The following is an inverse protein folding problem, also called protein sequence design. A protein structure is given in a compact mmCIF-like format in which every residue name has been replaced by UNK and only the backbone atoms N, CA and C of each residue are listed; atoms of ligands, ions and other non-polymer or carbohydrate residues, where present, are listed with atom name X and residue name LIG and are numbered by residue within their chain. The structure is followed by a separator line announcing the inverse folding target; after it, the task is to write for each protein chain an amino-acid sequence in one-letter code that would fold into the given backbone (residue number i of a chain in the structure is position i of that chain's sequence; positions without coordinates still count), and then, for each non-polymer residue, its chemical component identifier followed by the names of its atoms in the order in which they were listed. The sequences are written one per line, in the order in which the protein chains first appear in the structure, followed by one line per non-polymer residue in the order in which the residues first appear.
data_IF_347581436851
#
_entry.id   IF_347581436851
#
_cell.length_a   1.000
_cell.length_b   1.000
_cell.length_c   1.000
_cell.angle_alpha   90.00
_cell.angle_beta   90.00
_cell.angle_gamma   90.00
#
_symmetry.space_group_name_H-M   'P 1'
#
loop_
_entity.id
_entity.type
_entity.pdbx_description
1 polymer ?
#
# COMPACT_ATOMS: atom_id res chain seq x y z
N UNK A 1 13.27 -5.96 -13.84
CA UNK A 1 12.81 -4.36 -13.29
C UNK A 1 11.50 -4.60 -14.30
N UNK A 2 10.05 -4.38 -13.16
CA UNK A 2 8.89 -3.77 -13.92
C UNK A 2 9.49 -2.12 -14.19
N UNK A 3 8.35 -1.76 -14.80
CA UNK A 3 8.64 -0.35 -15.10
C UNK A 3 7.57 0.74 -14.50
N UNK A 4 6.93 0.35 -13.88
CA UNK A 4 5.94 0.44 -12.86
C UNK A 4 5.28 -0.13 -11.60
N UNK A 5 5.80 0.88 -10.30
CA UNK A 5 5.28 -0.17 -9.03
C UNK A 5 4.31 0.34 -8.39
N UNK A 6 3.41 0.13 -8.03
CA UNK A 6 2.65 0.66 -7.48
C UNK A 6 1.98 -0.03 -5.80
N UNK A 7 1.14 0.72 -4.69
CA UNK A 7 1.03 0.45 -3.72
C UNK A 7 -0.87 0.87 -3.79
N UNK A 8 -1.61 0.36 -3.51
CA UNK A 8 -2.88 0.80 -3.20
C UNK A 8 -3.25 0.71 -1.75
N UNK A 9 -3.29 1.57 -0.37
CA UNK A 9 -3.75 1.77 0.80
C UNK A 9 -5.47 2.00 1.01
N UNK A 10 -6.27 1.54 1.74
CA UNK A 10 -7.55 1.63 2.11
C UNK A 10 -7.29 1.72 3.55
N UNK A 11 -7.37 2.59 4.12
CA UNK A 11 -7.41 2.84 5.20
C UNK A 11 -8.92 3.69 6.06
N UNK A 12 -9.55 3.59 7.31
CA UNK A 12 -10.55 4.53 8.00
C UNK A 12 -10.22 6.05 7.64
N UNK A 13 -10.59 7.27 7.55
CA UNK A 13 -11.19 8.13 7.75
C UNK A 13 -9.70 8.60 8.67
N UNK A 14 -10.22 8.22 10.14
CA UNK A 14 -9.46 8.66 11.07
C UNK A 14 -8.21 7.87 11.15
N UNK A 15 -7.97 6.86 10.46
CA UNK A 15 -6.56 6.48 10.70
C UNK A 15 -5.73 7.27 10.09
N UNK A 16 -3.86 6.49 10.53
CA UNK A 16 -3.17 7.30 9.94
C UNK A 16 -2.05 5.92 9.44
N UNK A 17 -1.25 6.43 8.38
CA UNK A 17 -0.34 5.16 7.47
C UNK A 17 0.84 5.91 7.52
N UNK A 18 1.75 5.17 7.81
CA UNK A 18 3.29 5.40 7.68
C UNK A 18 3.91 4.71 6.92
N UNK A 19 4.95 4.73 5.73
CA UNK A 19 5.61 4.11 4.83
C UNK A 19 7.04 4.43 5.17
N UNK A 20 7.37 3.44 5.53
CA UNK A 20 9.00 3.57 5.85
C UNK A 20 9.49 4.67 6.78
N UNK A 21 9.03 4.62 7.82
CA UNK A 21 9.14 5.57 8.65
C UNK A 21 8.54 6.76 8.90
N UNK A 22 7.73 7.40 7.45
CA UNK A 22 7.32 8.50 7.13
C UNK A 22 5.55 8.38 6.74
N UNK A 23 4.85 9.28 7.72
CA UNK A 23 3.69 9.74 7.95
C UNK A 23 3.11 10.08 6.57
N UNK A 24 2.08 9.08 5.56
CA UNK A 24 1.98 9.72 4.68
C UNK A 24 0.78 11.26 4.98
N UNK A 25 0.99 12.03 3.90
CA UNK A 25 -0.13 13.11 4.18
C UNK A 25 -1.57 12.99 3.40
N UNK A 26 -2.38 13.56 4.25
CA UNK A 26 -3.94 13.48 3.80
C UNK A 26 -4.25 13.50 2.80
N UNK A 27 -3.69 14.27 2.22
CA UNK A 27 -3.43 14.94 0.68
C UNK A 27 -3.65 14.26 -0.20
N UNK A 28 -2.45 13.45 -0.18
CA UNK A 28 -2.33 12.05 -0.68
C UNK A 28 -3.84 11.14 -0.87
N UNK A 29 -4.77 11.14 0.19
CA UNK A 29 -5.40 10.08 0.23
C UNK A 29 -7.30 10.67 -0.45
N UNK A 30 -8.09 10.19 -1.25
CA UNK A 30 -9.44 10.48 -1.14
C UNK A 30 -9.94 9.86 -0.95
N UNK A 31 -11.43 10.48 -0.27
CA UNK A 31 -12.57 9.43 0.27
C UNK A 31 -13.07 8.74 -0.68
N UNK A 32 -13.54 7.66 -0.18
CA UNK A 32 -14.97 7.12 -1.00
C UNK A 32 -16.23 6.60 0.02
N UNK A 33 -16.87 5.76 -1.07
CA UNK A 33 -18.12 5.07 -0.24
C UNK A 33 -18.81 6.29 0.11
N UNK A 34 -19.10 6.08 1.75
CA UNK A 34 -19.90 6.75 2.65
C UNK A 34 -19.33 7.66 3.04
N UNK A 35 -18.31 8.05 2.74
CA UNK A 35 -16.85 8.47 3.34
C UNK A 35 -16.58 7.75 4.78
N UNK A 36 -16.24 6.69 5.43
CA UNK A 36 -16.14 6.32 6.22
C UNK A 36 -14.43 5.64 5.93
N UNK A 37 -13.92 5.59 4.61
CA UNK A 37 -12.78 4.94 4.21
C UNK A 37 -12.25 5.96 3.40
N UNK A 38 -10.77 6.12 2.94
CA UNK A 38 -9.78 6.91 2.11
C UNK A 38 -9.33 5.70 1.41
N UNK A 39 -8.45 6.36 0.15
CA UNK A 39 -7.81 5.41 -0.24
C UNK A 39 -6.19 6.31 -0.94
N UNK A 40 -5.54 5.60 -1.08
CA UNK A 40 -4.04 6.16 -1.87
C UNK A 40 -3.76 5.26 -2.69
N UNK A 41 -3.49 5.63 -3.92
CA UNK A 41 -2.56 4.86 -4.80
C UNK A 41 -1.25 5.93 -4.66
N UNK A 42 -0.14 5.42 -4.72
CA UNK A 42 1.73 4.93 -4.63
C UNK A 42 2.04 4.51 -5.30
N UNK A 43 2.94 5.61 -6.38
CA UNK A 43 3.98 4.25 -7.14
C UNK A 43 5.02 4.41 -5.49
N UNK A 44 6.20 2.81 -5.78
CA UNK A 44 6.90 2.82 -4.85
C UNK A 44 8.08 2.29 -5.62
N UNK A 45 9.41 2.47 -4.59
CA UNK A 45 10.47 1.91 -5.41
C UNK A 45 10.41 0.52 -5.37
N UNK A 46 11.36 -0.42 -5.88
CA UNK A 46 11.71 -1.57 -5.85
C UNK A 46 12.68 -1.41 -4.42
N UNK A 47 12.23 -2.79 -3.46
CA UNK A 47 12.90 -3.25 -2.29
C UNK A 47 11.53 -3.43 -1.38
N UNK A 48 12.14 -3.69 -0.41
CA UNK A 48 11.51 -3.50 0.69
C UNK A 48 10.80 -2.72 1.41
N UNK A 49 9.53 -2.27 1.80
CA UNK A 49 9.02 -1.07 2.27
C UNK A 49 8.32 -1.90 3.18
N UNK A 50 7.99 -1.21 4.99
CA UNK A 50 7.30 -1.63 5.66
C UNK A 50 5.99 -0.23 5.84
N UNK A 51 5.03 -0.80 6.03
CA UNK A 51 3.51 0.11 6.34
C UNK A 51 3.11 -0.37 7.74
N UNK A 52 3.02 0.45 8.48
CA UNK A 52 2.18 0.38 9.79
C UNK A 52 0.98 1.32 9.87
N UNK A 53 0.06 1.20 10.66
CA UNK A 53 -0.74 1.69 10.77
C UNK A 53 -1.85 1.92 12.02
N UNK A 54 -2.50 3.17 12.32
CA UNK A 54 -3.39 2.87 13.57
C UNK A 54 -4.71 1.94 13.67
N UNK A 55 -5.24 1.76 12.79
CA UNK A 55 -6.33 1.00 12.45
C UNK A 55 -5.87 0.12 11.08
N UNK A 56 -6.99 -0.99 11.65
CA UNK A 56 -6.61 -2.01 10.13
C UNK A 56 -7.05 -1.51 8.82
N UNK A 57 -5.98 -2.20 8.35
CA UNK A 57 -5.92 -1.24 6.64
C UNK A 57 -6.36 -2.37 5.48
N UNK A 58 -6.46 -1.89 4.15
CA UNK A 58 -6.24 -3.11 3.22
C UNK A 58 -4.93 -2.32 2.69
N UNK A 59 -4.05 -3.31 2.12
CA UNK A 59 -3.25 -3.13 1.20
C UNK A 59 -2.74 -4.42 0.22
N UNK A 60 -2.65 -3.67 -0.96
CA UNK A 60 -2.80 -4.64 -2.77
C UNK A 60 -1.14 -3.68 -3.02
N UNK A 61 -0.53 -4.69 -3.38
CA UNK A 61 1.23 -4.47 -4.37
C UNK A 61 1.37 -5.21 -5.60
N UNK A 62 1.27 -3.97 -6.31
CA UNK A 62 1.45 -4.59 -8.10
C UNK A 62 2.21 -3.73 -8.80
N UNK A 63 2.46 -4.29 -9.97
CA UNK A 63 3.64 -3.43 -10.76
C UNK A 63 3.26 -4.36 -12.46
N UNK A 64 3.73 -3.46 -13.48
CA UNK A 64 3.54 -4.16 -14.79
C UNK A 64 4.91 -3.71 -15.72
N UNK A 65 5.00 -4.17 -16.82
CA UNK A 65 5.43 -3.43 -17.92
C UNK A 65 5.42 -3.83 -18.78
N UNK A 66 5.56 -3.61 -20.41
CA UNK A 66 5.06 -4.06 -21.42
C UNK A 66 4.84 -5.59 -21.64
N UNK A 67 4.80 -6.70 -20.60
CA UNK A 67 4.41 -7.77 -21.49
C UNK A 67 4.39 -8.97 -19.89
N UNK A 68 4.76 -7.95 -18.77
CA UNK A 68 4.74 -8.65 -17.42
C UNK A 68 4.04 -7.88 -16.30
N UNK A 69 2.97 -8.86 -15.44
CA UNK A 69 2.67 -8.14 -14.61
C UNK A 69 2.69 -9.16 -13.42
N UNK A 70 2.80 -8.78 -11.98
CA UNK A 70 2.28 -8.93 -10.80
C UNK A 70 1.38 -8.55 -9.53
N UNK A 71 0.81 -9.10 -9.12
CA UNK A 71 -0.03 -8.10 -7.45
C UNK A 71 -0.41 -9.47 -6.46
N UNK A 72 -0.40 -8.82 -5.73
CA UNK A 72 -0.88 -9.51 -4.27
C UNK A 72 -1.18 -9.05 -3.12
N UNK A 73 -2.28 -8.67 -1.73
CA UNK A 73 -2.43 -8.43 -1.18
C UNK A 73 -1.20 -8.81 -0.10
N UNK A 74 -1.14 -7.96 0.69
CA UNK A 74 -0.87 -7.98 1.90
C UNK A 74 -1.41 -8.38 3.13
N UNK A 75 -1.26 -9.28 4.37
CA UNK A 75 -1.52 -9.90 5.23
C UNK A 75 -1.77 -11.37 4.95
N UNK A 76 -1.33 -11.81 3.77
CA UNK A 76 -1.58 -13.31 3.44
C UNK A 76 -0.53 -14.12 4.28
N UNK A 77 -0.06 -13.72 5.20
CA UNK A 77 1.42 -14.02 6.26
C UNK A 77 1.91 -14.79 5.91
N UNK A 78 2.90 -13.97 4.70
CA UNK A 78 3.98 -14.34 4.30
C UNK A 78 5.40 -14.47 5.19
N UNK A 79 5.53 -15.71 5.41
CA UNK A 79 7.07 -15.50 6.30
C UNK A 79 8.25 -15.76 5.37
N UNK A 80 9.41 -15.06 6.31
CA UNK A 80 10.46 -14.86 5.63
C UNK A 80 10.91 -16.67 5.90
N UNK A 81 11.78 -17.12 4.57
CA UNK A 81 12.05 -18.66 4.29
C UNK A 81 13.65 -19.12 5.37
N UNK A 82 13.88 -17.90 5.23
CA UNK A 82 15.85 -17.99 5.86
C UNK A 82 15.74 -16.79 6.90
N UNK A 83 15.72 -17.28 8.10
CA UNK A 83 16.10 -16.14 8.96
C UNK A 83 16.96 -16.84 9.42
#
# INVERSE_FOLDING_TARGET
QYEFDYLTVIAPIAGTVTLDTVLLEESVFKAFGDGSFKVAKLPIADGVHHLTASAPVGLFVYGYDSYVSYGYPAGLDLEDLFQ
#
